data_IF_136600861415
#
_entry.id   IF_136600861415
#
_cell.length_a   1.000
_cell.length_b   1.000
_cell.length_c   1.000
_cell.angle_alpha   90.00
_cell.angle_beta   90.00
_cell.angle_gamma   90.00
#
_symmetry.space_group_name_H-M   'P 1'
#
loop_
_entity.id
_entity.type
_entity.pdbx_description
1 polymer ?
#
# COMPACT_ATOMS: atom_id res chain seq x y z
N UNK A 1 14.36 19.30 -30.72
CA UNK A 1 13.27 18.53 -30.64
C UNK A 1 12.09 19.02 -29.31
N UNK A 2 11.06 19.02 -29.59
CA UNK A 2 9.54 19.50 -28.72
C UNK A 2 10.30 18.68 -26.78
N UNK A 3 9.96 19.62 -26.25
CA UNK A 3 10.01 19.33 -24.75
C UNK A 3 8.46 18.45 -24.26
N UNK A 4 9.13 17.48 -23.74
CA UNK A 4 7.72 16.98 -22.66
C UNK A 4 7.40 17.12 -21.23
N UNK A 5 6.42 17.77 -21.55
CA UNK A 5 5.88 18.36 -19.58
C UNK A 5 5.23 16.88 -18.83
N UNK A 6 5.86 16.37 -17.87
CA UNK A 6 5.49 15.65 -17.28
C UNK A 6 5.02 16.20 -15.80
N UNK A 7 4.08 15.86 -15.11
CA UNK A 7 3.07 16.05 -13.73
C UNK A 7 3.40 15.04 -13.21
N UNK A 8 4.47 14.78 -11.66
CA UNK A 8 4.39 14.18 -11.20
C UNK A 8 3.47 14.12 -9.84
N UNK A 9 2.49 13.38 -9.43
CA UNK A 9 1.74 13.73 -8.20
C UNK A 9 2.56 12.87 -7.18
N UNK A 10 2.88 13.19 -6.16
CA UNK A 10 3.24 12.87 -5.45
C UNK A 10 4.62 12.76 -4.69
N UNK A 11 5.38 12.98 -3.70
CA UNK A 11 6.86 12.89 -3.41
C UNK A 11 7.18 12.32 -2.19
N UNK A 12 6.56 11.03 -2.29
CA UNK A 12 6.78 10.15 -1.31
C UNK A 12 8.47 9.14 -1.78
N UNK A 13 8.89 8.45 -0.98
CA UNK A 13 9.71 7.55 -1.05
C UNK A 13 10.35 7.28 -2.85
N UNK A 14 9.05 6.85 -3.51
CA UNK A 14 9.29 6.19 -4.80
C UNK A 14 9.50 7.31 -6.29
N UNK A 15 9.03 8.94 -5.52
CA UNK A 15 8.78 9.54 -6.65
C UNK A 15 10.24 10.10 -6.57
N UNK A 16 11.17 10.23 -6.26
CA UNK A 16 12.48 10.63 -6.21
C UNK A 16 13.44 9.51 -7.22
N UNK A 17 13.34 8.52 -7.49
CA UNK A 17 13.86 7.78 -8.19
C UNK A 17 13.48 7.52 -9.91
N UNK A 18 12.58 7.65 -9.32
CA UNK A 18 11.36 8.03 -10.99
C UNK A 18 11.52 9.82 -11.38
N UNK A 19 11.74 10.39 -10.90
CA UNK A 19 12.12 12.16 -11.05
C UNK A 19 13.28 11.74 -11.42
N UNK A 20 14.66 11.26 -10.76
CA UNK A 20 15.69 11.37 -11.10
C UNK A 20 15.88 10.58 -12.19
N UNK A 21 15.89 9.44 -12.80
CA UNK A 21 15.56 8.76 -13.62
C UNK A 21 15.07 9.18 -15.10
N UNK A 22 14.20 9.89 -15.43
CA UNK A 22 13.01 11.06 -16.27
C UNK A 22 13.93 12.06 -16.24
N UNK A 23 14.71 12.75 -15.38
CA UNK A 23 15.59 14.14 -15.65
C UNK A 23 17.05 13.81 -16.11
N UNK A 24 17.38 12.40 -16.59
CA UNK A 24 18.15 11.50 -17.31
C UNK A 24 18.29 12.54 -19.14
N UNK A 25 16.93 12.31 -19.15
CA UNK A 25 16.52 12.97 -20.70
C UNK A 25 16.49 14.72 -20.57
N UNK A 26 17.53 15.04 -22.01
CA UNK A 26 17.37 16.88 -21.55
C UNK A 26 15.75 16.94 -22.25
N UNK A 27 14.94 16.22 -23.02
CA UNK A 27 13.36 16.27 -23.17
C UNK A 27 12.66 16.98 -22.10
N UNK A 28 12.68 16.20 -20.97
CA UNK A 28 11.53 15.91 -19.66
C UNK A 28 11.86 17.53 -19.03
N UNK A 29 10.75 17.89 -18.96
CA UNK A 29 10.47 19.11 -18.13
C UNK A 29 9.55 18.62 -16.92
N UNK A 30 9.66 18.50 -15.47
CA UNK A 30 8.95 17.74 -14.89
C UNK A 30 8.42 18.75 -13.82
N UNK A 31 7.13 18.42 -13.56
CA UNK A 31 6.75 18.97 -12.09
C UNK A 31 6.26 18.37 -11.10
N UNK A 32 6.59 18.60 -10.03
CA UNK A 32 6.27 17.26 -8.68
C UNK A 32 5.69 18.09 -8.06
N UNK A 33 4.38 17.64 -8.12
CA UNK A 33 3.37 18.37 -7.37
C UNK A 33 2.50 17.39 -5.95
N UNK A 34 2.38 18.67 -4.88
CA UNK A 34 2.20 18.01 -3.75
C UNK A 34 1.49 18.88 -3.04
N UNK A 35 0.50 18.08 -1.86
CA UNK A 35 0.10 19.10 -0.89
C UNK A 35 1.18 20.24 -0.13
N UNK A 36 2.06 19.80 -0.01
CA UNK A 36 2.97 20.35 1.18
C UNK A 36 4.11 20.39 0.27
N UNK A 37 4.36 21.49 -0.16
CA UNK A 37 5.06 22.47 -1.34
C UNK A 37 6.62 22.32 -0.93
N UNK A 38 7.01 21.97 0.42
CA UNK A 38 8.18 22.00 1.08
C UNK A 38 8.98 20.29 0.51
N UNK A 39 8.02 19.52 0.56
CA UNK A 39 8.19 17.84 0.24
C UNK A 39 8.68 17.67 -0.82
N UNK A 40 7.71 18.58 -1.99
CA UNK A 40 8.06 18.40 -3.48
C UNK A 40 9.67 19.27 -3.60
N UNK A 41 9.60 20.63 -3.01
CA UNK A 41 10.71 20.72 -3.20
C UNK A 41 12.38 20.12 -2.72
N UNK A 42 11.86 19.57 -1.61
CA UNK A 42 13.07 18.88 -0.87
C UNK A 42 13.36 17.47 -2.11
N UNK A 43 12.30 16.89 -2.50
CA UNK A 43 12.60 15.82 -3.44
C UNK A 43 12.80 16.49 -4.90
N UNK A 44 12.74 17.44 -5.10
CA UNK A 44 13.40 18.10 -6.88
C UNK A 44 14.80 18.69 -6.25
N UNK A 45 15.04 19.12 -5.55
CA UNK A 45 16.52 20.03 -5.23
C UNK A 45 17.62 19.01 -5.64
N UNK A 46 18.65 19.72 -6.31
CA UNK A 46 19.49 18.81 -7.43
C UNK A 46 19.36 18.69 -8.55
N UNK A 47 17.90 18.24 -9.11
CA UNK A 47 17.49 17.31 -10.30
C UNK A 47 17.01 18.39 -11.40
N UNK A 48 17.91 18.61 -12.46
CA UNK A 48 17.97 19.35 -13.96
C UNK A 48 16.17 18.95 -14.14
N UNK A 49 15.86 20.38 -14.81
CA UNK A 49 14.27 20.17 -16.03
C UNK A 49 13.42 19.71 -14.64
N UNK A 50 13.17 20.50 -13.43
CA UNK A 50 12.69 20.00 -12.37
C UNK A 50 12.03 21.47 -11.54
N UNK A 51 10.41 21.14 -11.41
CA UNK A 51 9.94 22.31 -10.55
C UNK A 51 8.93 21.24 -9.62
N UNK A 52 9.07 22.40 -8.23
CA UNK A 52 8.15 21.76 -7.02
C UNK A 52 6.77 22.96 -7.49
N UNK A 53 5.89 22.06 -7.20
CA UNK A 53 4.57 22.82 -7.24
C UNK A 53 3.15 22.70 -6.13
N UNK A 54 2.61 23.13 -5.54
CA UNK A 54 1.58 23.21 -4.46
C UNK A 54 0.70 22.50 -5.06
N UNK A 55 0.05 21.25 -4.98
CA UNK A 55 -1.20 20.85 -5.49
C UNK A 55 -1.92 20.31 -4.82
N UNK A 56 -3.68 20.07 -4.41
CA UNK A 56 -4.38 19.66 -3.68
C UNK A 56 -4.68 18.48 -4.33
N UNK A 57 -4.62 17.15 -4.90
CA UNK A 57 -5.73 15.89 -5.57
C UNK A 57 -6.73 15.81 -5.52
N UNK A 58 -7.54 16.63 -3.90
CA UNK A 58 -8.90 16.96 -3.65
C UNK A 58 -9.32 18.17 -4.61
N UNK A 59 -8.65 19.34 -4.81
CA UNK A 59 -9.39 20.10 -5.40
C UNK A 59 -8.95 20.17 -6.98
N UNK A 60 -10.78 19.80 -7.77
CA UNK A 60 -10.61 19.25 -9.19
C UNK A 60 -10.11 20.70 -9.48
N UNK A 61 -10.00 22.04 -9.45
CA UNK A 61 -9.54 22.87 -10.53
C UNK A 61 -7.98 22.97 -10.42
N UNK A 62 -7.28 22.68 -9.52
CA UNK A 62 -5.75 22.68 -9.48
C UNK A 62 -5.44 21.55 -10.43
N UNK A 63 -6.09 20.28 -10.10
CA UNK A 63 -5.92 19.30 -11.08
C UNK A 63 -5.91 19.39 -12.24
N UNK A 64 -7.31 19.93 -12.53
CA UNK A 64 -7.13 20.22 -13.95
C UNK A 64 -5.99 20.99 -14.66
N UNK A 65 -6.08 21.76 -13.94
CA UNK A 65 -5.09 22.93 -14.44
C UNK A 65 -3.77 22.41 -14.23
N UNK A 66 -3.23 21.63 -13.80
CA UNK A 66 -1.78 20.92 -13.73
C UNK A 66 -2.43 20.19 -14.68
N UNK A 67 -2.94 19.22 -14.75
CA UNK A 67 -3.20 18.13 -16.09
C UNK A 67 -2.96 18.64 -16.72
N UNK A 68 -3.62 19.69 -17.47
CA UNK A 68 -4.26 20.57 -18.81
C UNK A 68 -2.79 20.85 -19.00
N UNK A 69 -2.18 21.68 -18.23
CA UNK A 69 -0.55 21.72 -18.64
C UNK A 69 0.78 20.99 -19.05
N UNK A 70 0.21 19.61 -18.98
CA UNK A 70 1.10 18.32 -19.04
C UNK A 70 1.19 17.33 -20.38
N UNK A 71 2.06 16.85 -20.85
CA UNK A 71 1.93 15.58 -22.08
C UNK A 71 1.64 14.44 -20.92
N UNK A 72 1.66 14.15 -19.40
CA UNK A 72 1.79 12.52 -19.40
C UNK A 72 1.90 13.14 -17.90
N UNK A 73 1.00 12.61 -16.88
CA UNK A 73 0.54 12.29 -15.53
C UNK A 73 0.87 11.17 -14.97
N UNK A 74 2.09 11.24 -13.91
CA UNK A 74 2.50 10.16 -13.33
C UNK A 74 1.65 10.43 -11.85
N UNK A 75 0.85 9.07 -11.07
CA UNK A 75 -0.09 8.85 -10.52
C UNK A 75 0.81 7.79 -9.22
N UNK A 76 1.76 8.98 -7.79
CA UNK A 76 2.30 7.96 -7.31
C UNK A 76 1.74 8.60 -5.72
N UNK A 77 0.42 8.87 -5.91
CA UNK A 77 -0.53 9.69 -4.77
C UNK A 77 -1.34 8.11 -4.18
N UNK A 78 -2.06 7.75 -3.15
CA UNK A 78 -2.91 6.78 -2.93
C UNK A 78 -3.96 6.76 -3.72
N UNK A 79 -4.00 5.00 -3.67
CA UNK A 79 -4.88 4.71 -4.72
C UNK A 79 -6.04 5.09 -5.09
N UNK A 80 -6.83 5.52 -4.10
CA UNK A 80 -8.07 5.98 -4.00
C UNK A 80 -8.11 7.56 -5.17
N UNK A 81 -7.23 8.06 -5.10
CA UNK A 81 -7.44 8.96 -5.89
C UNK A 81 -7.21 8.93 -7.66
N UNK A 82 -6.77 7.83 -7.86
CA UNK A 82 -6.37 6.95 -9.12
C UNK A 82 -7.45 7.82 -10.29
N UNK A 83 -8.68 7.11 -9.90
CA UNK A 83 -9.99 6.69 -10.74
C UNK A 83 -10.34 8.40 -10.89
N UNK A 84 -10.69 9.62 -10.17
CA UNK A 84 -10.33 11.17 -10.49
C UNK A 84 -9.64 11.40 -11.20
N UNK A 85 -8.24 11.28 -11.00
CA UNK A 85 -7.17 12.09 -11.77
C UNK A 85 -7.26 11.42 -13.00
N UNK A 86 -7.30 9.89 -13.40
CA UNK A 86 -7.82 9.42 -14.76
C UNK A 86 -8.78 10.02 -15.45
N UNK A 87 -10.11 10.24 -14.62
CA UNK A 87 -11.23 10.99 -15.39
C UNK A 87 -10.65 12.36 -16.12
N UNK A 88 -10.19 12.89 -14.64
CA UNK A 88 -9.47 14.44 -15.10
C UNK A 88 -8.49 14.71 -16.72
N UNK A 89 -7.76 13.66 -16.52
CA UNK A 89 -6.52 13.24 -17.73
C UNK A 89 -7.14 13.22 -19.01
N UNK A 90 -8.46 12.25 -19.27
CA UNK A 90 -9.53 11.72 -19.92
C UNK A 90 -9.79 12.76 -20.77
N UNK A 91 -10.71 13.80 -19.92
CA UNK A 91 -11.09 15.34 -20.37
C UNK A 91 -10.24 16.05 -21.01
N UNK A 92 -8.62 16.48 -20.36
CA UNK A 92 -7.40 16.92 -20.99
C UNK A 92 -6.97 15.87 -22.22
N UNK A 93 -7.56 14.90 -22.67
CA UNK A 93 -6.46 14.04 -23.52
C UNK A 93 -4.86 14.01 -23.03
N UNK A 94 -4.92 13.78 -22.17
CA UNK A 94 -3.08 13.43 -21.38
C UNK A 94 -2.79 12.12 -20.92
N UNK A 95 -1.98 11.56 -20.96
CA UNK A 95 -1.58 10.11 -20.45
C UNK A 95 -1.17 10.11 -19.35
N UNK A 96 -1.95 9.45 -18.68
CA UNK A 96 -1.39 8.47 -16.99
C UNK A 96 -0.71 7.32 -16.79
N UNK A 97 -0.12 6.96 -15.98
CA UNK A 97 0.70 6.10 -15.71
C UNK A 97 0.78 5.83 -13.82
N UNK A 98 0.60 4.51 -13.88
CA UNK A 98 0.26 4.61 -12.33
C UNK A 98 0.74 3.29 -11.56
N UNK A 99 1.59 2.91 -10.48
CA UNK A 99 2.30 1.81 -9.98
C UNK A 99 1.52 0.84 -9.33
N UNK A 100 -0.25 1.17 -9.84
CA UNK A 100 -0.85 0.53 -8.78
C UNK A 100 -2.09 -0.44 -9.86
N UNK A 101 -2.62 -1.43 -9.05
CA UNK A 101 -3.71 -2.50 -9.62
C UNK A 101 -4.89 -1.56 -10.36
N UNK A 102 -5.23 -2.17 -11.09
CA UNK A 102 -6.76 -1.51 -12.06
C UNK A 102 -7.50 -1.73 -11.29
N UNK A 103 -8.44 -0.95 -11.09
CA UNK A 103 -9.26 -1.29 -9.80
C UNK A 103 -10.91 -0.69 -10.40
N UNK A 104 -11.86 -1.77 -10.33
CA UNK A 104 -13.33 -1.48 -10.91
C UNK A 104 -13.48 -0.15 -11.41
N UNK A 105 -13.52 0.84 -10.53
CA UNK A 105 -13.31 2.30 -10.82
C UNK A 105 -12.35 2.90 -11.63
N UNK A 106 -11.35 2.38 -12.32
CA UNK A 106 -10.21 2.43 -13.14
C UNK A 106 -10.95 1.63 -14.41
N UNK A 107 -11.25 0.54 -14.95
CA UNK A 107 -11.86 -0.58 -15.70
C UNK A 107 -12.91 0.08 -16.23
N UNK A 108 -13.86 0.84 -15.37
CA UNK A 108 -15.28 1.70 -15.89
C UNK A 108 -14.99 2.67 -17.01
N UNK A 109 -13.66 3.01 -16.40
CA UNK A 109 -13.10 4.29 -17.60
C UNK A 109 -12.70 3.90 -19.15
N UNK A 110 -12.33 2.40 -19.22
CA UNK A 110 -11.60 1.95 -20.02
C UNK A 110 -11.99 2.64 -21.96
N UNK A 111 -13.13 2.71 -22.21
CA UNK A 111 -13.48 3.23 -23.04
C UNK A 111 -13.85 4.35 -23.39
N UNK A 112 -13.76 5.44 -22.14
CA UNK A 112 -13.27 6.60 -22.15
C UNK A 112 -12.03 7.18 -22.90
N UNK A 113 -11.26 6.17 -22.20
CA UNK A 113 -9.73 6.52 -22.68
C UNK A 113 -9.41 6.03 -23.65
N UNK A 114 -10.00 5.08 -24.55
CA UNK A 114 -10.00 4.90 -26.05
C UNK A 114 -10.57 5.51 -26.75
N UNK A 115 -11.91 6.11 -26.36
CA UNK A 115 -12.22 7.26 -27.38
C UNK A 115 -11.62 8.83 -27.53
N UNK A 116 -11.06 8.85 -25.86
CA UNK A 116 -10.32 10.54 -26.17
C UNK A 116 -8.85 9.97 -26.70
N UNK A 117 -8.26 8.93 -27.12
CA UNK A 117 -6.97 8.56 -27.84
C UNK A 117 -5.86 8.60 -26.31
N UNK A 118 -6.55 8.34 -25.28
CA UNK A 118 -5.79 8.50 -24.27
C UNK A 118 -5.27 6.86 -23.62
N UNK A 119 -3.56 7.05 -23.61
CA UNK A 119 -2.99 5.88 -22.84
C UNK A 119 -2.69 5.84 -21.51
N UNK A 120 -3.49 4.91 -20.59
CA UNK A 120 -3.67 4.44 -19.23
C UNK A 120 -2.44 3.37 -19.17
N UNK A 121 -1.70 4.23 -18.56
CA UNK A 121 -1.10 2.35 -18.15
C UNK A 121 -0.53 2.70 -16.54
N UNK A 122 -1.14 1.33 -16.24
CA UNK A 122 -1.09 1.21 -14.83
C UNK A 122 -0.40 -0.01 -14.44
N UNK A 123 -0.04 -0.74 -12.77
CA UNK A 123 0.90 -1.99 -12.87
C UNK A 123 2.32 -1.81 -13.10
N UNK A 124 2.81 -0.72 -13.32
CA UNK A 124 4.28 -0.70 -13.87
C UNK A 124 5.13 -0.23 -12.53
N UNK A 125 4.93 -0.87 -11.06
CA UNK A 125 5.55 -1.05 -10.61
C UNK A 125 6.73 -1.97 -10.06
N UNK A 126 6.63 -2.84 -8.71
CA UNK A 126 7.38 -4.06 -8.79
C UNK A 126 6.70 -4.98 -8.20
N UNK A 127 5.53 -4.99 -7.99
CA UNK A 127 4.30 -5.80 -7.48
C UNK A 127 3.21 -4.93 -6.88
N UNK A 128 2.21 -4.48 -8.07
CA UNK A 128 2.13 -5.38 -9.62
C UNK A 128 3.51 -4.28 -10.25
N UNK A 129 4.14 -5.54 -11.29
CA UNK A 129 4.30 -4.56 -12.55
C UNK A 129 6.12 -5.74 -13.22
N UNK A 130 7.21 -6.11 -12.30
CA UNK A 130 8.07 -6.60 -12.69
C UNK A 130 7.65 -8.43 -12.58
N UNK A 131 6.86 -8.27 -11.51
CA UNK A 131 6.51 -9.66 -11.03
C UNK A 131 5.81 -10.50 -12.68
N UNK A 132 4.60 -9.10 -13.18
CA UNK A 132 4.00 -9.73 -14.60
C UNK A 132 4.74 -9.79 -15.54
N UNK A 133 5.82 -8.50 -15.57
CA UNK A 133 7.14 -8.86 -17.01
C UNK A 133 7.64 -10.45 -16.78
N UNK A 134 8.26 -10.44 -15.74
CA UNK A 134 8.58 -11.95 -16.04
C UNK A 134 7.86 -12.96 -15.90
N UNK A 135 6.57 -12.93 -15.31
CA UNK A 135 5.61 -13.76 -15.14
C UNK A 135 5.08 -14.32 -16.68
N UNK A 136 4.97 -13.45 -17.49
CA UNK A 136 4.49 -13.30 -18.80
C UNK A 136 5.76 -13.96 -19.96
N UNK A 137 7.11 -13.86 -19.35
CA UNK A 137 8.37 -13.73 -20.18
C UNK A 137 8.05 -15.71 -19.91
N UNK A 138 7.80 -15.93 -18.63
CA UNK A 138 8.26 -17.35 -18.70
C UNK A 138 7.20 -18.27 -18.81
N UNK A 139 5.98 -17.83 -19.42
CA UNK A 139 4.98 -18.66 -19.62
C UNK A 139 5.06 -18.52 -21.01
N UNK A 140 4.97 -17.09 -21.37
CA UNK A 140 5.41 -17.27 -23.43
C UNK A 140 6.34 -18.03 -23.90
N UNK A 141 7.27 -18.45 -22.49
CA UNK A 141 8.75 -19.07 -23.34
C UNK A 141 8.43 -21.14 -23.01
N UNK A 142 7.76 -21.08 -21.96
CA UNK A 142 7.57 -22.40 -22.19
C UNK A 142 6.34 -23.10 -22.89
N UNK A 143 5.14 -22.29 -23.33
CA UNK A 143 4.24 -22.09 -24.42
C UNK A 143 4.79 -22.46 -25.65
N UNK A 144 5.56 -21.51 -25.93
CA UNK A 144 6.56 -21.57 -27.36
C UNK A 144 7.19 -22.74 -28.16
N UNK A 145 7.32 -24.00 -26.58
CA UNK A 145 7.49 -24.69 -26.65
C UNK A 145 6.68 -26.01 -26.17
N UNK A 146 5.62 -26.05 -26.49
CA UNK A 146 4.64 -26.40 -26.70
C UNK A 146 4.18 -27.33 -25.27
N UNK A 147 4.79 -26.53 -24.11
CA UNK A 147 5.04 -26.65 -22.19
C UNK A 147 3.49 -26.21 -22.11
N UNK A 148 3.47 -26.80 -20.95
CA UNK A 148 2.40 -26.44 -19.65
C UNK A 148 2.54 -26.34 -18.73
N UNK A 149 2.31 -24.73 -18.06
CA UNK A 149 2.31 -24.61 -16.83
C UNK A 149 1.33 -25.42 -16.04
N UNK A 150 1.87 -26.04 -14.98
CA UNK A 150 0.80 -26.89 -14.10
C UNK A 150 0.42 -26.02 -12.81
N UNK A 151 1.60 -25.54 -12.25
CA UNK A 151 1.17 -24.39 -10.95
C UNK A 151 2.10 -23.20 -11.58
N UNK A 152 1.60 -22.24 -10.57
CA UNK A 152 2.08 -20.81 -10.73
C UNK A 152 2.08 -20.62 -9.23
N UNK A 153 3.59 -19.57 -8.96
CA UNK A 153 3.38 -19.51 -7.54
C UNK A 153 4.18 -18.13 -7.42
N UNK A 154 4.23 -16.74 -6.84
CA UNK A 154 4.63 -15.70 -6.93
C UNK A 154 4.75 -15.13 -6.06
N UNK A 155 5.75 -14.99 -5.19
CA UNK A 155 5.85 -14.55 -3.83
C UNK A 155 6.93 -13.03 -3.76
N UNK A 156 6.53 -12.12 -2.95
CA UNK A 156 6.88 -10.99 -3.06
C UNK A 156 7.10 -9.86 -1.89
N UNK A 157 8.16 -9.47 -1.24
CA UNK A 157 8.00 -8.68 0.04
C UNK A 157 9.46 -7.74 -0.14
N UNK A 158 8.53 -6.52 0.45
CA UNK A 158 9.76 -5.49 0.74
C UNK A 158 10.05 -5.55 2.30
N UNK A 159 11.12 -6.08 2.91
CA UNK A 159 11.43 -6.34 3.79
C UNK A 159 12.68 -5.49 4.14
N UNK A 160 12.95 -5.36 5.74
CA UNK A 160 14.26 -4.55 6.15
C UNK A 160 15.35 -6.17 5.34
N UNK A 161 16.72 -5.55 5.81
CA UNK A 161 17.56 -7.20 5.75
C UNK A 161 17.90 -7.45 6.90
N UNK A 162 17.81 -8.72 7.25
CA UNK A 162 18.04 -9.50 8.00
C UNK A 162 18.93 -8.70 9.22
N UNK A 163 19.60 -8.30 9.30
CA UNK A 163 20.58 -7.50 10.42
C UNK A 163 19.44 -6.13 11.03
N UNK A 164 18.98 -5.61 10.03
CA UNK A 164 18.19 -4.42 10.27
C UNK A 164 16.75 -4.80 10.69
N UNK A 165 16.64 -5.94 10.91
CA UNK A 165 15.18 -7.13 11.31
C UNK A 165 14.91 -6.76 12.75
N UNK A 166 15.06 -5.41 13.67
CA UNK A 166 15.15 -4.95 14.72
C UNK A 166 13.81 -4.58 15.42
N UNK A 167 12.21 -4.93 15.19
CA UNK A 167 11.23 -4.97 15.89
C UNK A 167 10.18 -5.86 15.30
N UNK A 168 9.09 -5.86 16.42
CA UNK A 168 8.24 -7.11 16.69
C UNK A 168 7.15 -7.47 15.60
N UNK A 169 7.29 -6.31 14.43
CA UNK A 169 6.63 -6.97 13.36
C UNK A 169 7.33 -7.45 12.31
N UNK A 170 8.75 -6.82 12.48
CA UNK A 170 9.86 -7.71 11.56
C UNK A 170 10.05 -6.50 10.15
N UNK A 171 9.28 -5.67 10.59
CA UNK A 171 9.09 -4.52 9.28
C UNK A 171 9.85 -3.00 8.92
N UNK A 172 10.21 -2.60 8.44
CA UNK A 172 10.62 -1.17 8.31
C UNK A 172 9.78 -0.59 7.25
N UNK A 173 9.54 0.76 7.35
CA UNK A 173 8.08 1.32 6.09
C UNK A 173 8.85 1.84 4.84
N UNK A 174 8.73 0.99 4.12
CA UNK A 174 9.24 1.77 2.67
C UNK A 174 8.31 2.48 2.22
N UNK A 175 7.07 2.76 2.29
CA UNK A 175 6.11 2.90 1.60
C UNK A 175 4.78 3.42 2.74
N UNK A 176 3.75 3.67 2.25
CA UNK A 176 2.61 4.02 3.14
C UNK A 176 1.90 3.30 4.43
N UNK A 177 1.99 3.82 5.71
CA UNK A 177 2.38 2.53 7.07
C UNK A 177 0.56 1.87 6.71
N UNK A 178 -0.05 3.29 6.27
CA UNK A 178 -1.33 2.74 6.57
C UNK A 178 -1.70 1.97 5.09
N UNK A 179 -1.60 2.02 4.42
CA UNK A 179 -1.64 1.32 2.65
C UNK A 179 -0.76 -0.27 3.52
N UNK A 180 0.08 -0.30 4.05
CA UNK A 180 0.94 -1.87 4.60
C UNK A 180 -0.33 -2.66 5.56
N UNK A 181 -0.84 -1.72 6.46
CA UNK A 181 -1.71 -2.90 7.30
C UNK A 181 -2.99 -2.65 6.53
N UNK A 182 -3.92 -1.81 5.59
CA UNK A 182 -4.85 -2.04 4.57
C UNK A 182 -4.34 -3.61 3.61
N UNK A 183 -3.71 -3.63 3.49
CA UNK A 183 -3.86 -4.50 2.50
C UNK A 183 -3.08 -6.32 2.60
N UNK A 184 -2.98 -5.73 4.01
CA UNK A 184 -2.89 -6.90 4.89
C UNK A 184 -4.21 -7.28 5.76
N UNK A 185 -5.70 -6.54 5.33
CA UNK A 185 -6.87 -6.77 5.54
C UNK A 185 -7.46 -7.05 4.51
N UNK A 186 -7.08 -7.25 2.72
CA UNK A 186 -7.70 -7.62 1.86
C UNK A 186 -8.44 -9.07 2.04
N UNK A 187 -9.90 -9.66 1.72
CA UNK A 187 -9.74 -11.00 1.17
C UNK A 187 -8.86 -11.16 0.18
N UNK A 188 -8.20 -12.53 0.34
CA UNK A 188 -8.21 -13.65 -0.64
C UNK A 188 -8.71 -14.65 -1.59
N UNK A 189 -8.95 -14.81 -2.67
CA UNK A 189 -9.31 -15.91 -3.40
C UNK A 189 -8.58 -16.78 -4.04
N UNK A 190 -8.05 -17.88 -4.69
CA UNK A 190 -6.84 -18.72 -5.57
C UNK A 190 -7.45 -20.03 -6.05
N UNK A 191 -7.06 -20.36 -7.09
CA UNK A 191 -6.92 -21.83 -7.61
C UNK A 191 -5.56 -22.81 -6.71
N UNK A 192 -6.30 -23.71 -6.20
CA UNK A 192 -5.54 -24.78 -5.95
C UNK A 192 -6.19 -26.15 -6.17
N UNK A 193 -5.30 -26.62 -7.02
CA UNK A 193 -5.85 -28.44 -6.82
C UNK A 193 -7.26 -28.39 -7.93
N UNK A 194 -6.99 -27.79 -8.87
CA UNK A 194 -8.44 -26.84 -9.35
C UNK A 194 -9.67 -25.99 -8.93
N UNK A 195 -9.35 -25.99 -7.72
CA UNK A 195 -10.29 -25.51 -6.58
C UNK A 195 -9.94 -24.17 -5.98
N UNK A 196 -11.26 -23.57 -6.32
CA UNK A 196 -11.46 -21.81 -6.06
C UNK A 196 -11.53 -22.15 -4.46
N UNK A 197 -10.34 -21.62 -3.83
CA UNK A 197 -10.20 -21.44 -2.44
C UNK A 197 -10.18 -19.97 -2.09
N UNK A 198 -11.56 -19.44 -1.41
CA UNK A 198 -11.75 -17.97 -0.71
C UNK A 198 -11.10 -17.87 0.74
N UNK A 199 -10.78 -17.09 0.80
CA UNK A 199 -10.02 -16.99 2.13
C UNK A 199 -10.39 -15.61 2.66
N UNK A 200 -11.46 -15.54 3.61
CA UNK A 200 -11.70 -14.06 4.31
C UNK A 200 -10.76 -13.21 4.56
N UNK A 201 -10.95 -11.92 4.68
CA UNK A 201 -10.12 -10.90 5.57
C UNK A 201 -9.25 -11.18 6.89
N UNK A 202 -10.44 -11.39 7.56
CA UNK A 202 -10.35 -11.88 8.74
C UNK A 202 -9.23 -13.13 9.23
N UNK A 203 -8.69 -13.82 8.09
CA UNK A 203 -7.82 -15.40 7.91
C UNK A 203 -7.05 -14.58 6.68
N UNK A 204 -6.95 -13.76 6.36
CA UNK A 204 -5.82 -13.40 5.55
C UNK A 204 -4.45 -14.04 5.98
N UNK A 205 -4.26 -13.36 7.23
CA UNK A 205 -3.00 -13.60 7.38
C UNK A 205 -2.57 -15.00 7.68
N UNK A 206 -3.30 -15.95 6.81
CA UNK A 206 -2.69 -17.02 6.90
C UNK A 206 -2.58 -17.51 5.57
N UNK A 207 -3.47 -17.50 3.76
CA UNK A 207 -2.95 -17.76 2.77
C UNK A 207 -3.20 -16.54 1.30
N UNK A 208 -3.21 -16.89 0.34
CA UNK A 208 -2.66 -16.05 -0.37
C UNK A 208 -3.85 -15.88 -2.48
N UNK A 209 -3.43 -14.95 -3.02
CA UNK A 209 -4.57 -14.78 -4.33
C UNK A 209 -3.66 -14.50 -5.70
N UNK A 210 -4.82 -14.97 -7.02
CA UNK A 210 -4.36 -15.61 -8.29
C UNK A 210 -4.30 -14.08 -8.83
N UNK A 211 -3.83 -13.84 -9.92
CA UNK A 211 -4.30 -13.17 -10.98
C UNK A 211 -3.77 -13.90 -12.50
N UNK A 212 -4.57 -13.54 -13.20
CA UNK A 212 -4.61 -14.21 -14.83
C UNK A 212 -3.69 -13.81 -15.19
N UNK A 213 -3.15 -14.96 -15.90
CA UNK A 213 -1.91 -14.87 -16.44
C UNK A 213 -2.16 -15.14 -17.94
N UNK A 214 -3.22 -16.07 -18.64
CA UNK A 214 -3.58 -16.84 -19.44
C UNK A 214 -3.04 -17.87 -19.44
N UNK A 215 -2.98 -19.10 -18.27
CA UNK A 215 -3.06 -20.35 -17.87
C UNK A 215 -4.16 -21.26 -17.41
N UNK A 216 -4.72 -21.35 -18.68
CA UNK A 216 -6.04 -21.71 -18.04
C UNK A 216 -5.43 -23.84 -17.94
N UNK A 217 -4.84 -23.88 -18.32
CA UNK A 217 -4.41 -25.34 -17.77
C UNK A 217 -3.79 -25.61 -16.72
N UNK A 218 -2.96 -24.62 -16.03
CA UNK A 218 -2.87 -24.25 -14.12
C UNK A 218 -4.00 -25.15 -13.10
N UNK A 219 -3.45 -25.91 -12.48
CA UNK A 219 -4.23 -26.24 -11.54
C UNK A 219 -4.40 -25.68 -10.35
N UNK A 220 -3.15 -24.81 -9.95
CA UNK A 220 -2.83 -24.24 -9.33
C UNK A 220 -1.93 -22.90 -9.21
N UNK A 221 -2.68 -21.68 -8.95
CA UNK A 221 -1.92 -19.76 -9.24
C UNK A 221 -2.16 -19.65 -7.71
N UNK A 222 -1.06 -19.09 -7.27
CA UNK A 222 -1.15 -17.76 -6.08
C UNK A 222 0.14 -17.13 -6.24
N UNK A 223 -0.12 -15.93 -5.82
CA UNK A 223 0.31 -14.71 -5.60
C UNK A 223 0.22 -14.04 -4.57
N UNK A 224 1.29 -14.06 -3.75
CA UNK A 224 1.48 -13.64 -2.05
C UNK A 224 2.31 -12.88 -1.63
N UNK A 225 2.21 -12.15 -0.76
CA UNK A 225 3.24 -11.46 0.31
C UNK A 225 4.46 -12.46 1.01
N UNK A 226 5.42 -12.10 1.26
CA UNK A 226 6.78 -12.48 1.79
C UNK A 226 6.64 -11.57 3.23
N UNK A 227 6.88 -12.22 4.00
CA UNK A 227 7.18 -11.82 5.72
C UNK A 227 7.93 -12.17 6.68
N UNK A 228 8.09 -11.51 7.36
CA UNK A 228 9.17 -12.44 8.80
C UNK A 228 8.42 -12.58 9.67
N UNK A 229 8.74 -14.18 10.67
CA UNK A 229 8.15 -14.79 11.24
C UNK A 229 7.69 -13.85 12.03
N UNK A 230 6.71 -13.84 13.09
CA UNK A 230 5.77 -13.54 13.91
C UNK A 230 4.95 -11.98 13.40
N UNK A 231 5.70 -11.73 12.08
CA UNK A 231 4.45 -10.59 11.55
C UNK A 231 3.22 -10.80 11.36
N UNK A 232 2.82 -11.64 10.70
CA UNK A 232 1.15 -12.63 10.71
C UNK A 232 0.69 -12.58 11.68
N UNK A 233 1.13 -13.39 12.75
CA UNK A 233 0.54 -13.30 14.54
C UNK A 233 0.24 -11.85 14.50
N UNK A 234 1.10 -10.79 14.84
CA UNK A 234 0.77 -9.47 15.52
C UNK A 234 -0.07 -8.86 14.71
N UNK A 235 0.18 -8.81 13.11
CA UNK A 235 -0.64 -7.69 12.34
C UNK A 235 -2.19 -8.51 12.74
N UNK A 236 -2.54 -10.04 12.93
CA UNK A 236 -3.91 -10.26 13.27
C UNK A 236 -4.41 -9.89 14.74
N UNK A 237 -3.45 -9.97 15.50
CA UNK A 237 -3.43 -9.51 17.09
C UNK A 237 -4.38 -8.14 16.51
N UNK A 238 -3.35 -6.91 16.24
CA UNK A 238 -4.01 -5.96 16.07
C UNK A 238 -5.26 -5.69 15.13
N UNK A 239 -5.77 -6.62 14.20
CA UNK A 239 -6.89 -6.45 13.73
C UNK A 239 -8.10 -6.88 14.70
N UNK A 240 -7.89 -8.09 15.12
CA UNK A 240 -8.99 -8.85 16.31
C UNK A 240 -9.35 -7.80 17.65
N UNK A 241 -7.86 -6.94 17.83
CA UNK A 241 -8.11 -6.15 19.01
C UNK A 241 -8.42 -4.23 18.33
N UNK A 242 -8.89 -4.23 17.28
CA UNK A 242 -9.78 -3.24 16.55
C UNK A 242 -8.70 -1.88 16.29
N UNK A 243 -7.50 -2.29 15.89
CA UNK A 243 -6.41 -1.42 15.90
C UNK A 243 -6.47 -1.27 14.32
N UNK A 244 -6.89 -1.82 13.40
CA UNK A 244 -6.68 -1.79 12.23
C UNK A 244 -7.78 -1.24 11.45
N UNK A 245 -8.95 -0.89 12.20
CA UNK A 245 -10.10 -0.38 11.79
C UNK A 245 -10.14 0.95 11.30
N UNK A 246 -10.45 1.44 10.42
CA UNK A 246 -10.29 2.33 9.29
C UNK A 246 -11.53 3.66 9.43
N UNK A 247 -12.54 2.98 10.41
CA UNK A 247 -13.50 3.90 10.60
C UNK A 247 -13.35 4.54 11.37
N UNK A 248 -13.93 6.42 11.51
CA UNK A 248 -13.59 7.04 12.36
C UNK A 248 -14.82 6.71 13.72
N UNK A 249 -14.19 7.29 14.82
CA UNK A 249 -14.55 6.70 16.10
C UNK A 249 -15.33 7.89 17.28
N UNK A 250 -16.31 8.33 16.95
CA UNK A 250 -16.92 9.82 18.26
C UNK A 250 -15.84 9.91 19.93
N UNK A 251 -15.49 8.36 20.03
CA UNK A 251 -15.18 8.63 20.94
C UNK A 251 -13.63 8.65 20.89
N UNK A 252 -13.27 9.11 19.91
CA UNK A 252 -11.33 8.81 19.37
C UNK A 252 -10.98 10.28 19.83
N UNK A 253 -10.67 10.62 20.90
CA UNK A 253 -10.40 12.06 20.62
C UNK A 253 -9.20 12.72 20.47
N UNK A 254 -8.81 13.96 20.56
CA UNK A 254 -6.82 14.39 20.11
C UNK A 254 -5.66 14.04 21.01
N UNK A 255 -6.25 13.71 22.38
CA UNK A 255 -5.15 13.42 23.07
C UNK A 255 -5.85 12.20 24.18
N UNK A 256 -5.80 11.03 24.16
CA UNK A 256 -5.94 9.87 24.93
C UNK A 256 -5.12 9.12 24.94
N UNK A 257 -4.68 8.63 26.12
CA UNK A 257 -3.76 8.05 26.78
C UNK A 257 -3.34 6.03 25.22
N UNK A 258 -2.51 5.70 25.47
CA UNK A 258 -2.66 4.38 24.40
C UNK A 258 -3.26 3.39 25.40
N UNK A 259 -2.73 2.90 26.26
CA UNK A 259 -3.64 2.33 26.98
C UNK A 259 -5.24 2.43 27.03
N UNK A 260 -6.00 3.82 27.59
CA UNK A 260 -7.20 3.83 27.39
C UNK A 260 -8.11 4.11 25.87
N UNK A 261 -7.50 3.95 25.32
CA UNK A 261 -7.83 3.91 23.70
C UNK A 261 -7.90 2.45 23.53
N UNK A 262 -6.49 1.39 23.79
CA UNK A 262 -6.95 0.10 23.46
C UNK A 262 -7.94 -0.62 24.69
N UNK A 263 -8.07 0.11 25.50
CA UNK A 263 -9.03 -0.31 26.45
C UNK A 263 -10.40 0.06 25.86
N UNK A 264 -11.27 0.62 24.97
CA UNK A 264 -11.87 1.48 24.67
C UNK A 264 -12.21 0.16 23.15
N UNK A 265 -11.09 0.17 22.51
CA UNK A 265 -11.18 -0.56 21.17
C UNK A 265 -11.27 -1.94 21.39
N UNK A 266 -11.09 -2.95 22.68
CA UNK A 266 -11.00 -4.12 23.08
C UNK A 266 -12.23 -4.46 23.92
N UNK A 267 -13.36 -3.12 24.03
CA UNK A 267 -13.84 -3.32 25.68
C UNK A 267 -13.26 -4.03 26.62
N UNK A 268 -11.69 -3.79 27.22
CA UNK A 268 -11.73 -4.06 28.46
C UNK A 268 -12.45 -3.22 29.55
N UNK A 269 -12.60 -3.86 30.95
CA UNK A 269 -12.83 -3.69 31.80
C UNK A 269 -12.14 -2.07 32.24
N UNK A 270 -10.65 -1.97 31.96
CA UNK A 270 -10.19 -0.87 32.45
C UNK A 270 -8.65 -0.64 31.54
N UNK A 271 -8.02 0.15 32.07
CA UNK A 271 -6.70 0.71 31.00
C UNK A 271 -5.68 0.19 31.82
N UNK A 272 -5.61 -0.54 32.85
CA UNK A 272 -4.47 -0.83 33.77
C UNK A 272 -4.24 -2.06 32.33
N UNK A 273 -2.95 -2.60 32.86
CA UNK A 273 -2.26 -3.41 31.90
C UNK A 273 -2.32 -4.70 32.14
N UNK A 274 -2.72 -5.17 33.65
CA UNK A 274 -3.17 -6.64 33.56
C UNK A 274 -4.52 -7.14 32.92
N UNK A 275 -5.45 -5.80 32.96
CA UNK A 275 -6.69 -6.19 32.67
C UNK A 275 -6.94 -6.02 30.19
N UNK A 276 -5.99 -5.23 30.45
CA UNK A 276 -5.90 -5.18 28.86
C UNK A 276 -5.16 -6.02 28.32
N UNK A 277 -4.39 -7.04 28.62
CA UNK A 277 -3.21 -8.22 28.26
C UNK A 277 -4.58 -9.67 28.59
N UNK A 278 -5.53 -9.68 29.89
CA UNK A 278 -6.32 -10.35 29.98
C UNK A 278 -7.18 -10.34 29.07
N UNK A 279 -7.90 -8.97 28.35
CA UNK A 279 -8.54 -8.97 27.36
C UNK A 279 -8.02 -9.79 25.57
N UNK A 280 -6.71 -8.97 25.63
CA UNK A 280 -5.98 -9.61 24.12
C UNK A 280 -6.08 -11.29 24.58
N UNK A 281 -5.80 -11.97 25.32
CA UNK A 281 -5.93 -13.36 25.44
C UNK A 281 -6.92 -13.99 25.07
N UNK A 282 -8.35 -12.93 25.64
CA UNK A 282 -9.62 -13.40 25.27
C UNK A 282 -9.97 -13.74 24.09
N UNK A 283 -9.46 -12.44 23.13
CA UNK A 283 -9.87 -11.97 21.76
C UNK A 283 -9.08 -12.32 20.62
N UNK A 284 -7.86 -12.85 20.95
CA UNK A 284 -6.62 -13.51 20.11
C UNK A 284 -6.55 -15.05 20.40
N UNK A 285 -6.54 -15.45 19.10
CA UNK A 285 -6.26 -16.42 18.95
C UNK A 285 -4.88 -17.29 18.55
N UNK A 286 -4.40 -17.69 19.24
CA UNK A 286 -2.51 -18.19 19.24
C UNK A 286 -2.85 -19.72 19.52
N UNK A 287 -1.65 -19.63 19.02
CA UNK A 287 -1.22 -21.73 18.77
C UNK A 287 -0.23 -22.11 20.20
N UNK A 288 0.39 -21.10 20.90
CA UNK A 288 1.30 -21.34 21.94
C UNK A 288 1.88 -20.18 23.19
N UNK A 289 2.52 -20.22 23.78
CA UNK A 289 2.80 -19.08 24.82
C UNK A 289 3.96 -18.60 24.23
N UNK A 290 4.64 -19.21 23.47
CA UNK A 290 5.38 -18.15 22.78
C UNK A 290 5.08 -17.15 21.43
N UNK A 291 3.80 -17.24 21.24
CA UNK A 291 2.86 -16.18 20.31
C UNK A 291 2.64 -15.41 21.01
N UNK A 292 1.76 -15.70 22.20
CA UNK A 292 1.15 -14.81 22.74
C UNK A 292 2.72 -13.86 23.55
N UNK A 293 3.71 -14.72 24.24
CA UNK A 293 4.77 -13.73 24.59
C UNK A 293 5.02 -12.62 22.91
N UNK A 294 4.99 -13.18 22.02
CA UNK A 294 5.67 -12.53 20.91
C UNK A 294 4.56 -11.50 20.53
N UNK A 295 3.25 -11.52 20.98
CA UNK A 295 1.91 -10.44 20.29
C UNK A 295 1.84 -9.24 21.78
N UNK A 296 1.83 -9.92 23.05
CA UNK A 296 2.50 -9.12 24.09
C UNK A 296 3.19 -8.11 24.04
N UNK A 297 4.55 -8.83 23.69
CA UNK A 297 5.62 -7.81 23.75
C UNK A 297 6.17 -6.47 22.88
N UNK A 298 4.97 -7.39 21.60
CA UNK A 298 4.66 -6.44 20.14
C UNK A 298 3.68 -5.36 20.72
N UNK A 299 2.81 -5.20 21.27
CA UNK A 299 2.12 -4.16 21.67
C UNK A 299 2.60 -3.42 22.68
N UNK A 300 3.19 -3.67 24.00
CA UNK A 300 4.33 -2.92 24.72
C UNK A 300 5.01 -1.91 23.82
N UNK A 301 5.63 -2.86 23.12
CA UNK A 301 6.73 -1.78 22.56
C UNK A 301 6.54 -0.90 21.48
N UNK A 302 5.16 -1.32 20.66
CA UNK A 302 3.95 -0.05 20.25
C UNK A 302 3.76 0.82 21.03
N UNK A 303 3.97 0.89 22.49
CA UNK A 303 3.58 1.66 23.58
C UNK A 303 1.88 1.72 23.30
N UNK A 304 1.18 0.07 22.72
CA UNK A 304 -0.06 0.27 23.03
C UNK A 304 -1.03 0.29 24.39
N UNK A 305 0.17 0.05 25.76
CA UNK A 305 -0.74 -0.89 26.73
C UNK A 305 0.04 0.83 27.66
N UNK A 306 0.17 1.69 27.00
CA UNK A 306 0.93 2.70 28.09
C UNK A 306 0.24 3.66 28.02
N UNK A 307 0.64 4.57 29.27
CA UNK A 307 -0.39 6.04 29.48
C UNK A 307 0.21 7.16 28.36
N UNK A 308 1.27 6.84 27.73
CA UNK A 308 1.78 7.56 26.48
C UNK A 308 0.62 8.35 25.78
N UNK A 309 0.37 9.17 25.73
CA UNK A 309 -0.75 10.15 24.89
C UNK A 309 -0.53 10.06 23.37
N UNK A 310 -1.30 9.56 22.58
CA UNK A 310 -1.43 9.25 21.38
C UNK A 310 -1.39 10.75 20.59
N UNK A 311 -0.98 10.54 19.71
CA UNK A 311 -1.45 11.74 18.19
C UNK A 311 -2.80 11.11 17.39
N UNK A 312 -3.56 11.51 17.56
CA UNK A 312 -5.02 10.73 17.02
C UNK A 312 -5.15 10.76 15.95
N UNK A 313 -5.59 10.76 14.84
CA UNK A 313 -5.65 10.97 13.14
C UNK A 313 -7.15 10.20 12.77
N UNK A 314 -7.85 11.07 13.36
CA UNK A 314 -9.35 10.44 12.53
C UNK A 314 -9.79 8.69 13.20
N UNK A 315 -9.08 7.99 12.73
CA UNK A 315 -9.47 6.37 12.78
C UNK A 315 -8.25 5.59 13.56
N UNK A 316 -8.44 4.76 14.08
CA UNK A 316 -7.46 3.91 15.06
C UNK A 316 -6.39 3.40 14.03
N UNK A 317 -6.66 2.61 13.05
CA UNK A 317 -5.62 2.62 12.25
C UNK A 317 -4.62 3.83 11.75
N UNK A 318 -5.21 5.18 11.39
CA UNK A 318 -4.22 6.13 10.74
C UNK A 318 -3.45 6.70 11.74
N UNK A 319 -3.99 6.36 13.30
CA UNK A 319 -3.52 6.62 14.47
C UNK A 319 -1.98 5.67 14.94
N UNK A 320 -2.49 5.00 14.64
CA UNK A 320 -1.65 3.86 14.80
C UNK A 320 -0.53 3.78 13.81
N UNK A 321 -1.10 4.18 12.66
CA UNK A 321 -0.10 4.00 11.05
C UNK A 321 0.92 5.55 11.42
N UNK A 322 0.35 6.30 12.13
CA UNK A 322 1.04 7.68 12.55
C UNK A 322 2.33 7.67 13.01
N UNK A 323 1.75 6.83 14.28
CA UNK A 323 2.94 6.57 15.66
C UNK A 323 4.15 5.47 14.90
N UNK A 324 3.65 4.52 14.57
CA UNK A 324 4.59 3.28 14.28
C UNK A 324 5.36 4.09 12.79
N UNK A 325 4.65 5.15 11.60
CA UNK A 325 5.87 5.68 11.16
C UNK A 325 7.11 6.34 11.71
N UNK A 326 6.81 6.98 13.17
CA UNK A 326 8.34 7.21 13.49
C UNK A 326 9.38 6.52 14.50
N UNK A 327 8.86 5.12 14.93
CA UNK A 327 9.23 3.84 15.13
C UNK A 327 9.89 2.99 14.56
N UNK A 328 9.29 3.01 13.12
CA UNK A 328 9.60 1.75 12.19
C UNK A 328 10.18 2.29 10.51
N UNK A 329 10.65 3.41 10.72
CA UNK A 329 11.07 4.31 9.58
C UNK A 329 13.03 3.68 9.38
N UNK A 330 13.18 3.73 8.37
CA UNK A 330 14.91 3.14 8.11
C UNK A 330 15.77 4.80 8.47
#
# INVERSE_FOLDING_TARGET
MASIKILVLGSGMFARPCVEYLSRSPKSEISVGCRTLKTAEILVNGLARTKAIQIDVNCDEDLDKAIAASNVVISLVPFVYHAKIIKIAIANKVNVVTTSYVSPAIRAQDEHAKKAGVVVINEVGVDPGVDHLYAIKTIDEVHSQDGKIKEFYSYCGGLPAPQNNDNPLGMKFSWSPRGVFLSQCNSASFLKDDKRVDIPAADLMANAVPEFYGIPEAHTVIRGSLRYDGNPQLTRALLKTGWLDAEPKEWLSTATPWAETTARATNAKDSNERSLISKIKEICSYTGEKELDLIISGFRWMGLLSDGKATVQGTLLDTLAKHLEKTMSF
#
